data_IF_206911916032
#
_entry.id   IF_206911916032
#
_cell.length_a   1.000
_cell.length_b   1.000
_cell.length_c   1.000
_cell.angle_alpha   90.00
_cell.angle_beta   90.00
_cell.angle_gamma   90.00
#
_symmetry.space_group_name_H-M   'P 1'
#
loop_
_entity.id
_entity.type
_entity.pdbx_description
1 polymer ?
#
# COMPACT_ATOMS: atom_id res chain seq x y z
N UNK A 1 -25.29 10.85 -2.63
CA UNK A 1 -26.17 9.72 -2.80
C UNK A 1 -25.81 8.22 -3.00
N UNK A 2 -26.24 7.59 -2.55
CA UNK A 2 -25.72 5.85 -2.76
C UNK A 2 -26.72 5.45 -3.38
N UNK A 3 -26.23 4.76 -4.68
CA UNK A 3 -26.97 3.86 -5.19
C UNK A 3 -26.20 2.57 -5.69
N UNK A 4 -26.89 1.10 -5.14
CA UNK A 4 -26.85 0.39 -4.73
C UNK A 4 -27.62 -0.93 -5.37
N UNK A 5 -26.88 -2.33 -5.96
CA UNK A 5 -27.79 -3.59 -6.19
C UNK A 5 -26.88 -4.68 -5.81
N UNK A 6 -27.57 -5.54 -5.05
CA UNK A 6 -26.57 -6.88 -4.62
C UNK A 6 -27.60 -8.15 -5.58
N UNK A 7 -27.12 -9.08 -6.15
CA UNK A 7 -27.57 -10.48 -6.12
C UNK A 7 -26.66 -11.32 -5.33
N UNK A 8 -27.40 -12.52 -5.16
CA UNK A 8 -26.47 -13.35 -3.79
C UNK A 8 -27.67 -15.25 -4.49
N UNK A 9 -26.63 -15.71 -4.37
CA UNK A 9 -27.65 -17.34 -4.28
C UNK A 9 -26.43 -17.98 -3.26
N UNK A 10 -27.96 -18.20 -2.57
CA UNK A 10 -27.62 -19.52 -1.88
C UNK A 10 -27.92 -20.86 -1.88
N UNK A 11 -27.60 -21.50 -1.79
CA UNK A 11 -27.63 -23.38 -1.87
C UNK A 11 -26.95 -23.91 -0.55
N UNK A 12 -27.99 -25.26 -0.28
CA UNK A 12 -27.78 -26.42 0.73
C UNK A 12 -27.83 -27.52 0.26
N UNK A 13 -26.85 -28.12 0.19
CA UNK A 13 -26.47 -29.90 -0.14
C UNK A 13 -26.43 -30.57 0.89
N UNK A 14 -26.61 -32.54 0.58
CA UNK A 14 -26.29 -33.19 1.31
C UNK A 14 -26.51 -33.18 2.85
N UNK A 15 -28.30 -33.14 3.08
CA UNK A 15 -28.35 -32.74 4.45
C UNK A 15 -27.55 -31.09 4.93
N UNK A 16 -27.55 -30.57 4.49
CA UNK A 16 -26.91 -29.73 4.96
C UNK A 16 -25.12 -29.60 5.31
N UNK A 17 -24.92 -30.49 4.74
CA UNK A 17 -23.35 -30.41 5.02
C UNK A 17 -22.40 -29.84 3.99
N UNK A 18 -23.04 -29.61 3.00
CA UNK A 18 -22.26 -28.61 1.77
C UNK A 18 -22.89 -26.98 1.76
N UNK A 19 -22.56 -26.08 2.02
CA UNK A 19 -23.26 -24.94 1.66
C UNK A 19 -22.40 -24.14 0.78
N UNK A 20 -22.81 -23.60 0.03
CA UNK A 20 -22.55 -21.86 -0.75
C UNK A 20 -23.26 -21.08 -0.89
N UNK A 21 -22.41 -19.78 -0.37
CA UNK A 21 -23.18 -19.04 -0.26
C UNK A 21 -22.46 -17.59 -1.57
N UNK A 22 -23.03 -17.63 -2.40
CA UNK A 22 -22.17 -16.27 -3.28
C UNK A 22 -23.04 -15.02 -3.39
N UNK A 23 -22.31 -13.87 -3.79
CA UNK A 23 -23.12 -12.73 -3.67
C UNK A 23 -22.29 -11.80 -5.02
N UNK A 24 -23.01 -10.74 -5.72
CA UNK A 24 -22.33 -9.57 -6.38
C UNK A 24 -23.05 -8.24 -6.13
N UNK A 25 -22.30 -7.31 -5.86
CA UNK A 25 -22.55 -6.19 -5.42
C UNK A 25 -21.92 -5.45 -6.21
N UNK A 26 -22.71 -4.25 -6.67
CA UNK A 26 -22.47 -3.23 -7.29
C UNK A 26 -22.73 -1.86 -6.61
N UNK A 27 -21.92 -0.47 -6.46
CA UNK A 27 -22.25 0.69 -5.90
C UNK A 27 -21.76 1.77 -6.26
N UNK A 28 -22.53 2.94 -6.64
CA UNK A 28 -21.79 4.23 -6.97
C UNK A 28 -22.49 4.96 -5.83
N UNK A 29 -21.24 5.67 -5.58
CA UNK A 29 -21.80 7.16 -4.47
C UNK A 29 -21.15 8.26 -5.05
N UNK A 30 -21.96 9.14 -5.57
CA UNK A 30 -22.19 10.35 -5.69
C UNK A 30 -21.84 11.45 -4.90
N UNK A 31 -21.57 12.39 -5.12
CA UNK A 31 -21.72 13.69 -3.99
C UNK A 31 -20.74 13.84 -2.94
N UNK A 32 -19.69 12.88 -2.73
CA UNK A 32 -19.01 12.23 -1.57
C UNK A 32 -18.31 14.01 -0.60
N UNK A 33 -18.82 13.55 0.27
CA UNK A 33 -18.27 14.93 0.82
C UNK A 33 -16.82 14.54 1.56
N UNK A 34 -15.79 15.16 0.93
CA UNK A 34 -14.51 14.84 1.49
C UNK A 34 -13.80 16.08 2.22
N UNK A 35 -12.85 16.27 3.11
CA UNK A 35 -11.85 17.23 3.04
C UNK A 35 -10.91 17.35 2.15
N UNK A 36 -10.64 18.69 1.57
CA UNK A 36 -9.61 18.51 0.73
C UNK A 36 -8.63 19.34 0.73
N UNK A 37 -7.22 19.66 0.58
CA UNK A 37 -6.30 21.05 1.44
C UNK A 37 -6.49 21.48 0.45
N UNK A 38 -6.19 22.67 0.91
CA UNK A 38 -6.03 23.91 0.46
C UNK A 38 -4.75 24.24 0.10
N UNK A 39 -4.34 25.36 -1.11
CA UNK A 39 -2.76 26.06 -0.64
C UNK A 39 -2.95 26.75 0.33
N UNK A 40 -1.66 27.01 0.78
CA UNK A 40 -1.42 27.55 2.27
C UNK A 40 -1.57 29.10 1.79
N UNK A 41 -1.91 29.56 1.04
CA UNK A 41 -1.86 30.92 0.52
C UNK A 41 -3.39 31.41 0.46
N UNK A 42 -4.39 30.38 1.11
CA UNK A 42 -6.04 30.28 1.53
C UNK A 42 -5.98 31.35 2.54
N UNK A 43 -5.25 30.86 3.16
CA UNK A 43 -5.72 30.62 4.42
C UNK A 43 -6.31 29.60 5.48
N UNK A 44 -7.28 28.85 4.61
CA UNK A 44 -7.32 27.64 5.27
C UNK A 44 -6.74 26.62 4.99
N UNK A 45 -6.52 25.59 5.74
CA UNK A 45 -6.05 24.08 5.16
C UNK A 45 -6.68 23.25 4.71
N UNK A 46 -8.09 22.92 5.05
CA UNK A 46 -8.75 22.57 4.25
C UNK A 46 -10.13 22.75 4.34
N UNK A 47 -10.75 22.44 3.02
CA UNK A 47 -12.30 22.68 2.44
C UNK A 47 -13.40 21.50 2.35
N UNK A 48 -14.46 21.29 3.01
CA UNK A 48 -15.26 20.48 2.96
C UNK A 48 -15.92 21.08 1.61
N UNK A 49 -16.04 19.71 0.98
CA UNK A 49 -16.46 20.14 -0.57
C UNK A 49 -17.37 18.39 -1.03
N UNK A 50 -17.75 18.86 -2.05
CA UNK A 50 -18.62 17.63 -2.66
C UNK A 50 -17.21 17.22 -3.65
N UNK A 51 -16.46 15.81 -3.77
CA UNK A 51 -15.24 15.93 -4.78
C UNK A 51 -15.45 14.57 -5.37
N UNK A 52 -16.37 14.28 -5.76
CA UNK A 52 -16.53 13.34 -6.74
C UNK A 52 -17.91 12.32 -6.73
N UNK A 53 -17.57 11.34 -7.74
CA UNK A 53 -18.22 10.10 -8.17
C UNK A 53 -17.10 8.60 -7.59
N UNK A 54 -17.25 7.66 -6.81
CA UNK A 54 -16.63 6.34 -6.42
C UNK A 54 -17.49 5.32 -6.76
N UNK A 55 -17.40 4.44 -8.09
CA UNK A 55 -17.81 3.12 -7.78
C UNK A 55 -17.15 1.79 -7.27
N UNK A 56 -17.91 1.01 -6.79
CA UNK A 56 -17.50 -0.03 -5.93
C UNK A 56 -17.86 -1.42 -6.62
N UNK A 57 -17.57 -2.40 -6.69
CA UNK A 57 -17.97 -3.57 -7.03
C UNK A 57 -17.38 -4.47 -6.87
N UNK A 58 -18.00 -6.37 -6.32
CA UNK A 58 -17.46 -6.81 -5.85
C UNK A 58 -17.95 -8.24 -5.12
N UNK A 59 -17.55 -9.50 -4.88
CA UNK A 59 -17.92 -10.59 -5.44
C UNK A 59 -17.22 -10.93 -3.64
N UNK A 60 -18.37 -11.43 -3.05
CA UNK A 60 -18.16 -11.87 -1.60
C UNK A 60 -18.44 -14.11 -2.00
N UNK A 61 -17.61 -14.76 -1.96
CA UNK A 61 -17.84 -16.50 -1.36
C UNK A 61 -17.91 -16.83 -0.47
N UNK A 62 -18.88 -17.87 0.25
CA UNK A 62 -18.98 -18.05 1.38
C UNK A 62 -18.98 -19.70 0.83
N UNK A 63 -18.25 -20.92 1.41
CA UNK A 63 -18.31 -22.39 1.26
C UNK A 63 -18.13 -22.96 3.17
N UNK A 64 -19.34 -23.72 3.14
CA UNK A 64 -19.58 -24.28 3.93
C UNK A 64 -19.41 -25.64 4.02
N UNK A 65 -18.82 -26.77 4.71
CA UNK A 65 -18.91 -27.78 4.90
C UNK A 65 -18.41 -28.69 5.71
N UNK A 66 -19.18 -29.93 6.12
CA UNK A 66 -19.22 -31.00 7.50
C UNK A 66 -19.05 -31.90 6.67
N UNK A 67 -17.38 -31.94 6.29
CA UNK A 67 -17.05 -33.28 5.61
C UNK A 67 -16.53 -34.63 6.11
N UNK A 68 -16.55 -34.97 7.76
CA UNK A 68 -16.76 -35.67 8.48
C UNK A 68 -18.19 -35.43 10.11
N UNK A 69 -18.96 -36.58 9.94
CA UNK A 69 -19.91 -36.35 10.76
C UNK A 69 -19.87 -38.20 11.32
N UNK A 70 -19.53 -38.04 12.41
CA UNK A 70 -20.15 -39.56 12.88
C UNK A 70 -20.77 -39.29 14.61
N UNK A 71 -20.99 -40.59 15.50
CA UNK A 71 -21.76 -40.15 16.42
C UNK A 71 -20.69 -39.41 17.96
N UNK A 72 -19.64 -39.82 17.74
CA UNK A 72 -18.61 -39.24 18.49
C UNK A 72 -17.54 -37.77 17.90
N UNK A 73 -17.14 -37.74 16.44
CA UNK A 73 -16.11 -36.93 15.85
C UNK A 73 -17.38 -36.04 14.70
N UNK A 74 -17.13 -35.11 14.78
CA UNK A 74 -17.59 -33.72 13.64
C UNK A 74 -16.01 -32.99 13.71
N UNK A 75 -16.44 -32.36 12.08
CA UNK A 75 -15.53 -31.73 11.53
C UNK A 75 -16.63 -30.48 10.63
N UNK A 76 -16.38 -29.60 10.91
CA UNK A 76 -16.84 -28.21 10.76
C UNK A 76 -15.66 -26.99 9.81
N UNK A 77 -15.78 -27.08 8.23
CA UNK A 77 -15.22 -26.02 7.99
C UNK A 77 -15.86 -25.18 7.11
N UNK A 78 -15.44 -23.89 7.06
CA UNK A 78 -15.98 -22.81 6.45
C UNK A 78 -14.57 -21.56 5.99
N UNK A 79 -15.00 -21.58 4.32
CA UNK A 79 -13.92 -20.85 4.17
C UNK A 79 -14.81 -19.37 3.22
N UNK A 80 -13.92 -18.52 3.08
CA UNK A 80 -14.99 -17.66 2.63
C UNK A 80 -13.66 -16.59 1.90
N UNK A 81 -14.44 -15.71 0.94
CA UNK A 81 -13.45 -15.09 0.03
C UNK A 81 -14.15 -13.57 -1.03
N UNK A 82 -13.89 -12.57 -0.60
CA UNK A 82 -13.96 -11.42 -1.08
C UNK A 82 -13.13 -11.02 -2.03
N UNK A 83 -13.45 -10.56 -3.07
CA UNK A 83 -13.13 -10.01 -4.24
C UNK A 83 -13.61 -7.96 -4.25
N UNK A 84 -13.36 -7.38 -4.36
CA UNK A 84 -13.80 -5.63 -3.94
C UNK A 84 -12.32 -4.59 -5.02
N UNK A 85 -13.54 -4.20 -5.96
CA UNK A 85 -12.92 -3.35 -6.65
C UNK A 85 -13.36 -2.03 -6.67
N UNK A 86 -12.53 -0.72 -6.48
CA UNK A 86 -13.06 0.68 -6.38
C UNK A 86 -12.73 1.37 -7.28
N UNK A 87 -13.32 2.60 -8.29
CA UNK A 87 -12.76 3.50 -8.90
C UNK A 87 -13.24 4.44 -8.83
N UNK A 88 -12.58 6.08 -8.77
CA UNK A 88 -12.78 6.55 -8.67
C UNK A 88 -13.13 7.45 -9.89
N UNK A 89 -14.87 7.73 -10.20
CA UNK A 89 -15.44 7.45 -11.53
C UNK A 89 -14.94 9.26 -11.90
N UNK A 90 -15.06 10.33 -10.87
CA UNK A 90 -14.83 11.42 -11.02
C UNK A 90 -14.59 12.24 -9.80
N UNK A 91 -13.59 13.17 -10.39
CA UNK A 91 -13.62 14.31 -9.20
C UNK A 91 -14.08 15.69 -9.09
N UNK A 92 -14.17 16.35 -8.35
CA UNK A 92 -14.48 17.76 -8.41
C UNK A 92 -13.73 18.55 -9.67
N UNK A 93 -14.43 19.54 -10.49
CA UNK A 93 -13.97 20.38 -11.63
C UNK A 93 -12.71 20.92 -11.21
N UNK A 94 -11.41 20.69 -11.67
CA UNK A 94 -10.44 21.41 -11.05
C UNK A 94 -9.62 20.96 -10.12
N UNK A 95 -9.80 19.55 -9.46
CA UNK A 95 -9.26 18.61 -8.56
C UNK A 95 -8.41 17.82 -9.72
N UNK A 96 -7.27 17.76 -9.64
CA UNK A 96 -6.63 16.33 -10.05
C UNK A 96 -6.25 15.34 -9.45
N UNK A 97 -6.01 15.23 -8.00
CA UNK A 97 -6.10 14.43 -7.46
C UNK A 97 -6.88 15.02 -5.64
N UNK A 98 -7.39 14.13 -4.99
CA UNK A 98 -6.88 14.16 -3.84
C UNK A 98 -6.48 13.20 -2.66
N UNK A 99 -5.51 13.77 -2.07
CA UNK A 99 -4.44 13.25 -0.75
C UNK A 99 -5.59 13.28 0.36
N UNK A 100 -5.95 11.85 0.84
CA UNK A 100 -6.45 10.82 1.05
C UNK A 100 -5.42 10.87 2.16
N UNK A 101 -3.98 10.30 2.49
CA UNK A 101 -2.75 9.92 3.45
C UNK A 101 -1.78 11.06 2.94
N UNK A 102 -1.05 11.33 3.64
CA UNK A 102 0.59 11.44 3.83
C UNK A 102 1.41 11.12 5.01
N UNK A 103 2.04 9.96 4.40
CA UNK A 103 3.05 8.80 4.96
C UNK A 103 4.65 9.23 5.10
N UNK A 104 5.14 9.11 6.21
CA UNK A 104 6.57 9.48 6.06
C UNK A 104 7.11 10.99 5.57
N UNK A 105 6.16 11.98 6.54
CA UNK A 105 7.03 13.32 6.30
C UNK A 105 6.83 13.80 4.94
N UNK A 106 6.18 13.22 4.04
CA UNK A 106 5.86 13.62 2.49
C UNK A 106 6.47 12.38 1.73
N UNK A 107 7.18 11.53 2.25
CA UNK A 107 8.07 10.87 1.49
C UNK A 107 7.34 9.93 0.55
N UNK A 108 5.87 9.40 0.80
CA UNK A 108 4.40 8.85 0.62
C UNK A 108 3.38 9.72 0.72
N UNK A 109 2.66 9.69 -0.21
CA UNK A 109 1.03 10.27 -0.71
C UNK A 109 0.27 8.99 -1.05
N UNK A 110 -0.73 8.82 -0.37
CA UNK A 110 -1.99 7.47 -0.65
C UNK A 110 -3.11 8.79 -1.42
N UNK A 111 -3.37 8.66 -2.71
CA UNK A 111 -4.14 9.45 -3.32
C UNK A 111 -5.51 8.66 -4.46
N UNK A 112 -6.36 9.80 -4.08
CA UNK A 112 -7.56 9.47 -5.19
C UNK A 112 -7.07 10.46 -7.18
N UNK A 113 -7.18 9.56 -7.95
CA UNK A 113 -7.00 9.87 -9.14
C UNK A 113 -8.60 9.73 -9.94
N UNK A 114 -8.81 10.70 -10.84
CA UNK A 114 -10.09 9.98 -11.62
C UNK A 114 -9.51 9.30 -12.63
N UNK A 115 -10.33 8.09 -12.49
CA UNK A 115 -10.19 6.99 -13.72
C UNK A 115 -9.03 5.49 -13.04
N UNK A 116 -8.89 5.73 -11.54
CA UNK A 116 -8.06 4.98 -11.29
C UNK A 116 -8.62 4.46 -9.88
N UNK A 117 -8.11 3.07 -9.40
CA UNK A 117 -8.36 2.48 -8.33
C UNK A 117 -8.42 3.56 -6.97
N UNK A 118 -9.19 3.80 -6.15
CA UNK A 118 -9.11 4.68 -5.32
C UNK A 118 -7.66 4.16 -4.06
N UNK A 119 -6.81 5.29 -3.43
CA UNK A 119 -5.74 4.28 -2.65
C UNK A 119 -4.25 3.85 -3.51
N UNK A 120 -4.28 4.42 -4.39
CA UNK A 120 -3.05 4.53 -5.45
C UNK A 120 -1.78 5.73 -4.18
N UNK A 121 -0.53 4.89 -4.81
CA UNK A 121 0.59 4.97 -3.39
C UNK A 121 1.59 5.67 -4.60
N UNK A 122 1.88 6.79 -4.08
CA UNK A 122 2.60 7.94 -5.22
C UNK A 122 3.88 8.16 -4.32
N UNK A 123 4.91 7.77 -4.54
CA UNK A 123 6.26 8.37 -4.08
C UNK A 123 7.39 9.49 -5.15
N UNK A 124 7.89 10.18 -4.12
CA UNK A 124 9.14 10.63 -5.21
C UNK A 124 10.50 9.72 -5.44
N UNK A 125 10.97 9.35 -6.66
CA UNK A 125 11.51 8.35 -6.81
C UNK A 125 12.97 9.24 -7.52
N UNK A 126 13.87 8.39 -8.15
CA UNK A 126 15.28 9.07 -8.21
C UNK A 126 14.98 9.03 -9.88
N UNK A 127 15.34 9.96 -10.46
CA UNK A 127 15.97 10.07 -11.62
C UNK A 127 16.78 8.76 -12.22
N UNK A 128 16.49 8.70 -13.31
CA UNK A 128 17.17 7.64 -14.18
C UNK A 128 17.73 7.95 -15.54
N UNK A 129 19.10 7.77 -15.96
CA UNK A 129 19.55 8.01 -17.22
C UNK A 129 18.59 6.50 -18.14
N UNK A 130 18.75 7.15 -19.61
CA UNK A 130 18.22 5.40 -20.84
C UNK A 130 19.02 4.40 -20.59
N UNK A 131 19.93 4.40 -19.60
CA UNK A 131 20.49 3.20 -19.51
C UNK A 131 20.22 2.68 -17.65
N UNK A 132 19.00 3.42 -17.77
CA UNK A 132 19.06 2.66 -15.94
C UNK A 132 19.71 2.99 -15.00
N UNK A 133 20.74 4.03 -15.17
CA UNK A 133 21.45 4.40 -13.62
C UNK A 133 20.89 5.51 -13.31
N UNK A 134 20.98 5.63 -11.83
CA UNK A 134 20.69 6.85 -10.77
C UNK A 134 21.19 7.90 -11.29
N UNK A 135 20.66 8.87 -11.11
CA UNK A 135 21.08 10.57 -11.62
C UNK A 135 21.67 10.93 -10.12
N UNK A 136 22.76 11.34 -10.03
CA UNK A 136 23.17 12.01 -8.61
C UNK A 136 23.85 13.44 -8.98
N UNK A 137 23.90 14.26 -7.86
CA UNK A 137 23.49 15.86 -8.14
C UNK A 137 25.68 15.46 -8.12
N UNK A 138 26.14 16.81 -8.31
CA UNK A 138 27.38 17.49 -7.86
C UNK A 138 27.79 17.08 -6.11
N UNK A 139 27.10 17.22 -5.47
CA UNK A 139 27.08 16.63 -4.02
C UNK A 139 26.84 15.29 -3.50
N UNK A 140 26.72 14.27 -4.73
CA UNK A 140 26.67 13.07 -4.59
C UNK A 140 25.11 12.47 -4.16
N UNK A 141 24.22 13.31 -4.17
CA UNK A 141 23.13 13.02 -3.84
C UNK A 141 21.73 12.48 -4.91
N UNK A 142 20.85 11.33 -4.64
CA UNK A 142 20.18 11.16 -5.55
C UNK A 142 19.37 12.65 -6.27
N UNK A 143 19.04 12.23 -7.64
CA UNK A 143 18.43 13.62 -8.00
C UNK A 143 16.85 13.29 -7.98
N UNK A 144 15.86 13.36 -7.79
CA UNK A 144 14.56 13.19 -7.52
C UNK A 144 13.72 13.94 -8.65
N UNK A 145 12.73 13.10 -9.58
CA UNK A 145 11.60 13.29 -9.91
C UNK A 145 11.11 14.30 -9.35
N UNK A 146 10.60 15.56 -10.30
CA UNK A 146 10.00 16.68 -9.81
C UNK A 146 8.58 15.68 -9.46
N UNK A 147 7.96 14.98 -10.13
CA UNK A 147 6.64 14.50 -10.08
C UNK A 147 6.15 13.34 -9.53
N UNK A 148 5.62 12.79 -8.63
CA UNK A 148 5.41 12.04 -7.89
C UNK A 148 4.83 10.66 -8.87
N UNK A 149 5.19 9.66 -8.41
CA UNK A 149 5.51 8.31 -9.64
C UNK A 149 4.55 7.53 -8.86
N UNK A 150 3.40 7.23 -9.36
CA UNK A 150 2.88 5.98 -8.97
C UNK A 150 3.63 4.50 -8.99
N UNK A 151 3.74 3.75 -7.55
CA UNK A 151 4.25 2.79 -7.21
C UNK A 151 3.35 1.77 -7.12
N UNK A 152 2.28 1.98 -6.62
CA UNK A 152 1.22 0.46 -6.01
C UNK A 152 0.20 0.92 -5.70
N UNK A 153 -0.63 0.42 -4.91
CA UNK A 153 -1.96 0.47 -4.20
C UNK A 153 -2.36 -0.02 -3.13
N UNK A 154 -3.29 0.47 -2.27
CA UNK A 154 -2.69 -0.49 -0.80
C UNK A 154 -4.42 -1.29 -0.78
N UNK A 155 -5.28 -1.32 -1.83
CA UNK A 155 -6.16 -2.17 -1.66
C UNK A 155 -5.96 -3.65 -2.10
N UNK A 156 -5.78 -4.85 -1.57
CA UNK A 156 -5.75 -6.22 -1.76
C UNK A 156 -6.70 -6.08 -2.96
N UNK A 157 -6.05 -7.39 -3.81
CA UNK A 157 -6.94 -8.32 -4.76
C UNK A 157 -8.24 -9.36 -4.06
N UNK A 158 -7.88 -9.48 -3.18
CA UNK A 158 -9.07 -10.59 -2.09
C UNK A 158 -8.46 -10.50 -0.71
N UNK A 159 -9.50 -10.92 0.07
CA UNK A 159 -9.46 -10.83 1.28
C UNK A 159 -10.00 -12.35 1.97
N UNK A 160 -9.86 -12.82 2.99
CA UNK A 160 -10.39 -14.53 3.04
C UNK A 160 -9.88 -15.10 4.14
N UNK A 161 -10.69 -16.08 4.73
CA UNK A 161 -10.37 -16.77 5.81
C UNK A 161 -10.96 -18.16 6.00
N UNK A 162 -10.47 -19.22 6.64
CA UNK A 162 -10.46 -20.72 6.24
C UNK A 162 -11.05 -20.80 7.95
N UNK A 163 -11.74 -21.19 8.48
CA UNK A 163 -12.38 -21.54 9.75
C UNK A 163 -12.75 -22.90 9.42
N UNK A 164 -12.27 -23.50 10.90
CA UNK A 164 -12.04 -25.13 10.68
C UNK A 164 -12.40 -25.46 13.00
N UNK A 165 -13.27 -26.33 12.47
CA UNK A 165 -13.98 -26.93 13.74
C UNK A 165 -13.77 -27.96 14.09
N UNK A 166 -12.77 -28.54 14.71
CA UNK A 166 -13.30 -30.07 15.45
C UNK A 166 -14.14 -30.58 16.58
N UNK A 167 -14.73 -31.03 16.97
CA UNK A 167 -14.90 -31.80 18.31
C UNK A 167 -15.01 -33.40 18.00
N UNK A 168 -14.54 -33.67 19.21
CA UNK A 168 -14.33 -35.62 19.29
C UNK A 168 -14.88 -35.66 20.98
N UNK A 169 -16.18 -35.94 21.03
CA UNK A 169 -17.16 -35.97 22.47
C UNK A 169 -17.15 -34.78 23.12
N UNK A 170 -16.70 -34.70 24.19
CA UNK A 170 -16.26 -33.52 24.98
C UNK A 170 -15.05 -32.28 24.76
N UNK A 171 -14.04 -32.98 23.80
CA UNK A 171 -13.31 -32.19 23.15
C UNK A 171 -13.31 -31.02 22.28
N UNK A 172 -12.98 -29.78 22.26
CA UNK A 172 -13.34 -29.27 21.01
C UNK A 172 -11.83 -28.48 20.36
N UNK A 173 -11.58 -28.01 19.48
CA UNK A 173 -10.56 -27.66 18.72
C UNK A 173 -11.33 -26.79 17.91
N UNK A 174 -10.40 -25.66 17.59
CA UNK A 174 -10.97 -24.53 16.52
C UNK A 174 -9.43 -23.65 16.20
N UNK A 175 -9.74 -23.59 14.94
CA UNK A 175 -8.67 -22.38 14.44
C UNK A 175 -9.20 -21.76 13.30
N UNK A 176 -8.56 -20.68 12.99
CA UNK A 176 -9.01 -19.73 11.98
C UNK A 176 -7.77 -18.90 11.31
N UNK A 177 -7.35 -19.10 10.37
CA UNK A 177 -6.47 -18.40 9.38
C UNK A 177 -7.32 -17.46 8.74
N UNK A 178 -6.63 -15.89 8.41
CA UNK A 178 -7.10 -15.44 7.52
C UNK A 178 -6.03 -14.35 6.91
N UNK A 179 -6.29 -14.01 5.30
CA UNK A 179 -5.08 -14.24 4.35
C UNK A 179 -5.71 -12.62 3.69
N UNK A 180 -4.90 -12.63 3.53
CA UNK A 180 -4.86 -10.97 1.96
C UNK A 180 -3.97 -11.21 1.07
N UNK A 181 -4.44 -11.26 0.10
CA UNK A 181 -3.65 -11.21 -1.17
C UNK A 181 -3.93 -9.97 -1.97
N UNK A 182 -2.57 -9.79 -2.08
CA UNK A 182 -2.02 -8.40 -3.03
C UNK A 182 -2.29 -6.83 -2.19
N UNK A 183 -2.33 -5.93 -2.91
CA UNK A 183 -2.16 -4.89 -1.76
C UNK A 183 -0.77 -4.46 -1.40
N UNK A 184 -0.13 -3.02 -1.68
CA UNK A 184 0.91 -3.03 -1.45
C UNK A 184 1.22 -2.11 0.28
N UNK A 185 2.06 -2.48 0.99
CA UNK A 185 2.05 -1.97 2.43
C UNK A 185 3.56 -0.90 2.57
N UNK A 186 3.11 -0.08 2.94
CA UNK A 186 3.98 1.33 3.29
C UNK A 186 5.26 0.79 4.52
N UNK A 187 6.05 0.35 4.50
CA UNK A 187 7.26 0.35 5.76
C UNK A 187 7.74 1.21 5.88
N UNK A 188 7.14 2.43 7.16
CA UNK A 188 7.66 4.10 6.71
C UNK A 188 8.86 3.57 8.33
N UNK A 189 8.34 2.07 9.33
CA UNK A 189 9.38 1.53 10.35
C UNK A 189 10.87 1.91 9.81
N UNK A 190 10.68 0.90 8.75
CA UNK A 190 12.08 0.86 7.71
C UNK A 190 12.52 2.12 7.18
N UNK A 191 12.19 3.12 6.75
CA UNK A 191 12.50 4.02 6.26
C UNK A 191 13.55 5.01 7.03
N UNK A 192 12.77 5.36 8.57
CA UNK A 192 13.22 5.96 9.83
C UNK A 192 14.13 4.79 9.86
N UNK A 193 14.46 3.57 10.14
CA UNK A 193 15.42 2.91 10.49
C UNK A 193 16.73 3.03 9.69
N UNK A 194 16.55 3.26 8.49
CA UNK A 194 17.37 3.42 7.00
C UNK A 194 18.08 4.50 7.24
N UNK A 195 17.06 5.96 7.45
CA UNK A 195 17.38 6.71 8.00
C UNK A 195 18.82 7.18 9.25
N UNK A 196 18.59 6.26 10.30
CA UNK A 196 19.37 6.27 11.63
C UNK A 196 20.26 5.72 11.15
N UNK A 197 20.30 4.71 10.03
CA UNK A 197 21.51 3.76 10.34
C UNK A 197 21.57 2.55 11.02
N UNK A 198 20.21 2.52 11.02
CA UNK A 198 20.20 1.02 11.94
C UNK A 198 19.51 -0.25 10.48
N UNK A 199 19.93 -0.22 9.96
CA UNK A 199 19.55 -1.34 8.65
C UNK A 199 20.34 -1.76 8.40
N UNK A 200 21.09 -3.56 7.64
CA UNK A 200 22.00 -3.65 6.65
C UNK A 200 22.65 -3.02 5.81
N UNK A 201 21.66 -2.18 4.87
CA UNK A 201 21.89 -1.09 3.67
C UNK A 201 22.69 0.09 4.33
N UNK A 202 22.16 0.68 5.49
CA UNK A 202 22.51 1.45 5.60
C UNK A 202 24.06 1.83 6.90
N UNK A 203 24.29 0.96 6.68
CA UNK A 203 25.80 -0.57 7.29
C UNK A 203 27.12 0.52 6.31
N UNK A 204 26.67 0.04 4.74
CA UNK A 204 27.66 -0.10 3.97
C UNK A 204 28.45 1.06 3.41
N UNK A 205 29.65 0.62 3.59
CA UNK A 205 30.94 1.78 3.54
C UNK A 205 31.26 2.46 4.69
N UNK A 206 30.92 1.70 5.86
CA UNK A 206 30.69 2.45 6.98
C UNK A 206 32.01 1.91 8.15
N UNK A 207 32.82 0.75 7.27
CA UNK A 207 33.89 0.12 7.89
C UNK A 207 35.16 1.35 7.67
N UNK A 208 36.55 0.70 8.38
CA UNK A 208 37.82 1.83 8.07
C UNK A 208 38.49 1.48 6.69
N UNK A 209 38.23 0.41 5.69
CA UNK A 209 38.36 -0.04 5.13
C UNK A 209 38.05 1.17 3.50
N UNK A 210 36.99 1.53 4.11
CA UNK A 210 36.30 2.32 2.80
C UNK A 210 36.21 3.70 3.33
N UNK A 211 36.81 4.14 4.45
CA UNK A 211 37.10 5.19 5.40
C UNK A 211 36.42 5.96 5.75
N UNK A 212 35.41 4.93 7.16
CA UNK A 212 34.73 5.26 7.74
C UNK A 212 32.95 5.71 7.22
N UNK A 213 33.32 7.45 7.21
CA UNK A 213 31.77 7.59 7.16
C UNK A 213 31.52 8.50 5.42
N UNK A 214 32.59 7.85 4.73
CA UNK A 214 32.67 8.30 3.87
C UNK A 214 31.66 7.11 2.90
N UNK A 215 30.84 8.00 1.96
CA UNK A 215 30.07 7.12 1.32
C UNK A 215 29.70 7.72 0.00
N UNK A 216 29.51 6.35 -0.99
CA UNK A 216 29.68 5.98 -2.26
C UNK A 216 27.96 6.17 -2.58
N UNK A 217 27.40 6.95 -3.79
CA UNK A 217 26.51 6.79 -3.78
C UNK A 217 26.54 5.97 -5.43
N UNK A 218 25.71 4.67 -5.64
CA UNK A 218 25.99 4.16 -7.36
C UNK A 218 24.85 5.11 -8.12
N UNK A 219 25.36 5.35 -8.78
CA UNK A 219 25.38 6.49 -9.68
C UNK A 219 25.98 6.80 -10.45
N UNK A 220 25.37 7.96 -11.73
CA UNK A 220 26.15 9.05 -12.80
C UNK A 220 26.05 10.40 -12.59
N UNK A 221 27.18 11.11 -12.95
CA UNK A 221 26.25 12.62 -12.63
C UNK A 221 25.83 12.90 -13.80
N UNK A 222 24.79 13.84 -13.74
CA UNK A 222 24.47 13.61 -14.78
C UNK A 222 24.63 14.72 -16.56
N UNK A 223 25.85 15.41 -16.08
CA UNK A 223 26.59 15.83 -17.19
C UNK A 223 27.32 15.10 -17.81
N UNK A 224 28.13 14.10 -16.88
CA UNK A 224 29.66 13.39 -17.54
C UNK A 224 29.04 12.04 -17.44
N UNK A 225 28.14 11.33 -17.05
CA UNK A 225 27.95 10.06 -16.96
C UNK A 225 29.16 9.27 -16.15
N UNK A 226 29.98 9.96 -14.91
CA UNK A 226 31.00 9.47 -13.99
C UNK A 226 30.14 9.40 -12.90
N UNK A 227 30.82 8.22 -12.37
CA UNK A 227 30.55 7.96 -10.73
C UNK A 227 31.23 9.26 -10.13
N UNK A 228 29.92 9.58 -8.95
CA UNK A 228 30.49 10.51 -7.94
C UNK A 228 30.47 10.15 -6.53
N UNK A 229 31.77 10.35 -6.02
CA UNK A 229 31.83 10.03 -4.71
C UNK A 229 31.73 10.92 -3.85
N UNK A 230 30.92 11.15 -2.74
CA UNK A 230 30.34 11.99 -1.45
C UNK A 230 31.71 12.68 -1.14
N UNK A 231 32.01 14.10 -1.62
CA UNK A 231 33.29 14.53 -0.72
C UNK A 231 32.94 14.97 0.70
N UNK A 232 34.02 14.40 1.37
CA UNK A 232 33.63 14.28 3.02
C UNK A 232 33.87 15.45 3.85
N UNK A 233 34.49 16.64 2.82
CA UNK A 233 34.41 18.00 3.03
C UNK A 233 33.01 18.56 3.75
N UNK A 234 31.75 18.19 2.64
CA UNK A 234 30.81 18.61 2.71
C UNK A 234 29.79 18.45 4.08
N UNK A 235 29.96 17.90 4.99
CA UNK A 235 29.69 17.74 6.22
C UNK A 235 30.79 17.06 7.56
N UNK A 236 30.91 17.93 8.05
CA UNK A 236 32.44 17.54 9.25
C UNK A 236 31.86 18.12 10.31
N UNK A 237 31.76 16.75 10.97
CA UNK A 237 31.54 17.11 12.87
C UNK A 237 32.85 18.29 13.26
N UNK A 238 32.43 17.64 14.60
CA UNK A 238 33.51 18.54 15.39
C UNK A 238 34.92 17.78 15.27
N UNK A 239 34.98 16.64 15.07
CA UNK A 239 36.28 16.05 14.92
C UNK A 239 36.66 15.70 13.53
N UNK A 240 35.67 16.35 12.50
CA UNK A 240 36.44 16.32 11.20
C UNK A 240 36.14 14.84 10.34
N UNK A 241 35.07 14.31 11.38
CA UNK A 241 34.19 12.93 10.31
C UNK A 241 33.12 13.92 9.85
N UNK A 242 32.52 13.32 8.80
CA UNK A 242 31.89 13.31 7.45
C UNK A 242 30.18 13.05 8.06
N UNK A 243 29.58 14.18 8.29
CA UNK A 243 28.07 13.79 8.92
C UNK A 243 27.06 14.14 8.06
N UNK A 244 26.39 13.22 7.65
CA UNK A 244 24.96 13.02 6.78
C UNK A 244 23.66 13.61 6.85
#
# INVERSE_FOLDING_TARGET
>A
KKYEYEIGFESKFLNNRLGFDVSYYNNRVKDQILSTPQPSTSGVKYVLMNVGEVANEGWDISVSATPVLTKNFRWDLTANYGIYRNKVVKLADGVPYLEISNIGGGGAKIQAVEGRPMGDIYVQVPQMNENGEYLVSDKGLYMNQTELQRVGNINPDGVGGLFSSFSYKNIFLDFSIDFRIGGDVINEMYQYSTASGLTPESLQFRDTEHGGLSYYYPGNNNASGVPVQVDPSLGAGPNGETVY
#
